data_IF_037126414664
#
_entry.id   IF_037126414664
#
_cell.length_a   1.000
_cell.length_b   1.000
_cell.length_c   1.000
_cell.angle_alpha   90.00
_cell.angle_beta   90.00
_cell.angle_gamma   90.00
#
_symmetry.space_group_name_H-M   'P 1'
#
loop_
_entity.id
_entity.type
_entity.pdbx_description
1 polymer ?
#
# COMPACT_ATOMS: atom_id res chain seq x y z
N UNK A 1 7.60 -10.78 40.40
CA UNK A 1 8.70 -10.69 39.85
C UNK A 1 8.55 -10.49 38.26
N UNK A 2 7.73 -10.73 37.05
CA UNK A 2 7.41 -10.59 35.92
C UNK A 2 7.48 -9.40 35.76
N UNK A 3 6.36 -8.64 36.41
CA UNK A 3 5.42 -7.48 36.13
C UNK A 3 6.77 -6.27 36.36
N UNK A 4 7.63 -7.23 37.53
CA UNK A 4 8.40 -5.56 37.96
C UNK A 4 9.81 -6.21 36.88
N UNK A 5 10.30 -7.35 36.32
CA UNK A 5 11.39 -7.51 34.96
C UNK A 5 10.56 -6.58 33.90
N UNK A 6 9.21 -6.46 33.62
CA UNK A 6 8.80 -6.00 32.56
C UNK A 6 9.15 -4.23 32.43
N UNK A 7 8.78 -3.73 33.84
CA UNK A 7 8.44 -2.26 33.82
C UNK A 7 9.97 -1.61 33.89
N UNK A 8 11.18 -2.67 34.28
CA UNK A 8 12.67 -2.56 34.40
C UNK A 8 12.68 -2.51 32.55
N UNK A 9 12.66 -3.29 31.71
CA UNK A 9 12.52 -3.59 30.28
C UNK A 9 11.96 -2.18 29.95
N UNK A 10 10.79 -1.58 29.95
CA UNK A 10 10.22 -0.31 29.73
C UNK A 10 10.69 0.55 29.71
N UNK A 11 11.36 0.42 31.42
CA UNK A 11 12.13 1.82 31.41
C UNK A 11 13.32 2.19 30.96
N UNK A 12 13.88 0.95 30.68
CA UNK A 12 15.64 1.03 29.61
C UNK A 12 15.20 1.81 28.57
N UNK A 13 13.89 1.16 27.61
CA UNK A 13 13.94 1.29 26.25
C UNK A 13 13.70 2.99 26.65
N UNK A 14 12.26 3.58 27.04
CA UNK A 14 12.46 4.94 27.46
C UNK A 14 13.38 5.38 27.63
N UNK A 15 14.38 5.33 28.08
CA UNK A 15 15.74 6.20 28.81
C UNK A 15 16.51 5.94 27.61
N UNK A 16 16.46 4.98 26.87
CA UNK A 16 17.31 5.31 25.46
C UNK A 16 16.91 6.00 24.26
N UNK A 17 15.68 5.93 24.04
CA UNK A 17 14.75 6.59 23.28
C UNK A 17 14.23 8.32 23.52
N UNK A 18 14.47 8.02 24.70
CA UNK A 18 13.77 9.71 25.01
C UNK A 18 14.27 10.80 24.79
N UNK A 19 15.77 10.48 24.48
CA UNK A 19 16.52 11.52 24.49
C UNK A 19 16.92 12.29 22.65
N UNK A 20 16.10 11.11 21.62
CA UNK A 20 16.42 11.40 20.39
C UNK A 20 15.20 11.59 20.29
N UNK A 21 13.79 11.31 20.77
CA UNK A 21 12.48 11.60 20.93
C UNK A 21 12.28 13.39 21.10
N UNK A 22 13.02 13.68 22.09
CA UNK A 22 13.20 15.24 22.93
C UNK A 22 13.57 15.81 21.68
N UNK A 23 14.92 15.49 20.93
CA UNK A 23 15.60 16.42 19.81
C UNK A 23 14.65 16.72 19.11
N UNK A 24 14.10 15.81 18.47
CA UNK A 24 13.21 15.98 17.01
C UNK A 24 12.26 16.32 17.38
N UNK A 25 11.32 15.96 18.46
CA UNK A 25 10.02 17.04 18.93
C UNK A 25 10.61 18.40 19.24
N UNK A 26 12.02 19.01 19.52
CA UNK A 26 12.35 20.13 19.73
C UNK A 26 12.58 20.63 18.09
N UNK A 27 13.38 20.15 17.73
CA UNK A 27 13.98 20.72 16.22
C UNK A 27 12.45 20.97 15.44
N UNK A 28 11.49 20.08 15.55
CA UNK A 28 9.93 20.09 14.83
C UNK A 28 9.51 21.56 15.33
N UNK A 29 9.83 21.76 16.52
CA UNK A 29 8.96 22.84 17.21
C UNK A 29 9.59 24.56 16.49
N UNK A 30 10.69 24.00 16.34
CA UNK A 30 11.47 25.68 15.62
C UNK A 30 11.00 26.46 14.66
N UNK A 31 10.61 27.24 15.02
CA UNK A 31 10.19 28.66 14.23
C UNK A 31 10.98 28.96 12.55
N UNK A 32 12.44 28.76 12.89
CA UNK A 32 13.11 28.92 11.71
C UNK A 32 13.57 27.19 11.01
N UNK A 33 13.14 26.14 11.35
CA UNK A 33 13.39 24.73 11.02
C UNK A 33 13.62 25.19 9.09
N UNK A 34 12.27 25.57 8.99
CA UNK A 34 12.90 25.64 7.24
C UNK A 34 14.21 26.41 6.69
N UNK A 35 14.48 27.07 7.76
CA UNK A 35 15.91 27.98 7.34
C UNK A 35 16.96 27.14 7.48
N UNK A 36 16.98 26.19 8.44
CA UNK A 36 18.26 25.47 8.88
C UNK A 36 18.25 24.26 8.68
N UNK A 37 17.02 23.51 7.75
CA UNK A 37 16.81 22.11 7.79
C UNK A 37 17.58 21.81 6.58
N UNK A 38 18.02 22.87 5.85
CA UNK A 38 18.69 22.48 4.17
C UNK A 38 20.37 22.81 4.93
N UNK A 39 20.92 22.43 6.08
CA UNK A 39 21.94 22.79 6.58
C UNK A 39 22.37 20.88 6.91
N UNK A 40 24.16 20.56 6.53
CA UNK A 40 24.24 19.11 6.36
C UNK A 40 24.50 18.83 7.61
N UNK A 41 24.75 19.50 8.85
CA UNK A 41 24.77 19.07 10.03
C UNK A 41 23.39 18.55 10.53
N UNK A 42 22.66 19.49 10.36
CA UNK A 42 20.99 18.83 10.60
C UNK A 42 20.15 17.89 9.68
N UNK A 43 20.17 17.95 8.43
CA UNK A 43 20.34 16.60 7.99
C UNK A 43 20.70 15.74 8.73
N UNK A 44 22.56 15.48 8.21
CA UNK A 44 23.00 14.79 9.01
C UNK A 44 22.28 14.20 10.79
N UNK A 45 21.78 14.86 11.53
CA UNK A 45 21.80 15.19 12.70
C UNK A 45 19.96 14.33 12.38
N UNK A 46 19.04 14.23 11.69
CA UNK A 46 17.95 14.24 11.64
C UNK A 46 17.73 12.71 11.47
N UNK A 47 18.92 12.82 9.92
CA UNK A 47 18.81 11.10 9.26
C UNK A 47 19.59 10.34 10.71
N UNK A 48 20.50 10.22 11.76
CA UNK A 48 20.67 9.37 12.49
C UNK A 48 19.86 9.30 13.28
N UNK A 49 19.23 10.54 13.81
CA UNK A 49 18.04 10.01 14.89
C UNK A 49 17.00 9.23 14.52
N UNK A 50 17.02 9.37 12.75
CA UNK A 50 15.88 8.29 12.36
C UNK A 50 15.92 7.22 12.50
N UNK A 51 17.63 6.34 11.73
CA UNK A 51 18.04 5.66 11.86
C UNK A 51 18.17 4.76 13.25
N UNK A 52 18.72 5.29 14.47
CA UNK A 52 18.61 5.23 15.59
C UNK A 52 17.22 4.75 16.28
N UNK A 53 15.90 5.09 15.98
CA UNK A 53 14.80 4.99 15.82
C UNK A 53 13.99 3.82 15.65
N UNK A 54 14.44 3.45 14.41
CA UNK A 54 13.95 2.59 13.14
C UNK A 54 14.35 0.87 13.80
N UNK A 55 15.77 1.61 14.25
CA UNK A 55 16.39 0.47 14.64
C UNK A 55 15.64 -0.25 16.07
N UNK A 56 15.49 0.75 17.13
CA UNK A 56 14.54 0.43 18.24
C UNK A 56 12.74 -0.08 17.58
N UNK A 57 12.47 0.18 17.17
CA UNK A 57 11.26 -0.16 16.18
C UNK A 57 11.53 -1.37 15.93
N UNK A 58 12.17 -1.73 14.76
CA UNK A 58 12.78 -3.01 14.33
C UNK A 58 12.82 -4.13 15.36
N UNK A 59 13.37 -3.61 17.03
CA UNK A 59 13.88 -4.28 17.76
C UNK A 59 11.76 -4.68 18.78
N UNK A 60 11.23 -4.58 17.90
CA UNK A 60 9.63 -4.40 18.67
C UNK A 60 9.58 -5.95 19.11
N UNK A 61 9.48 -6.27 20.91
CA UNK A 61 8.74 -7.73 20.73
C UNK A 61 7.54 -7.22 22.19
N UNK A 62 6.84 -8.22 21.96
CA UNK A 62 5.43 -8.02 23.29
C UNK A 62 6.08 -7.34 24.25
N UNK A 63 7.13 -7.75 24.57
CA UNK A 63 7.38 -7.05 26.04
C UNK A 63 7.59 -5.45 26.07
N UNK A 64 8.42 -4.74 25.24
CA UNK A 64 8.68 -3.58 24.78
C UNK A 64 8.01 -2.92 23.62
N UNK A 65 6.95 -3.51 23.01
CA UNK A 65 5.67 -3.18 22.22
C UNK A 65 5.02 -1.60 22.83
N UNK A 66 4.58 -1.77 24.09
CA UNK A 66 3.86 -0.41 24.68
C UNK A 66 5.10 0.69 24.70
N UNK A 67 6.27 0.91 25.17
CA UNK A 67 7.17 1.78 24.90
C UNK A 67 7.71 2.27 23.88
N UNK A 68 7.68 1.12 22.56
CA UNK A 68 7.69 1.67 21.20
C UNK A 68 6.59 2.56 20.74
N UNK A 69 5.76 2.04 21.10
CA UNK A 69 4.61 2.55 20.53
C UNK A 69 4.49 4.13 21.09
N UNK A 70 4.46 4.46 22.05
CA UNK A 70 4.39 5.45 22.90
C UNK A 70 5.33 6.73 22.75
N UNK A 71 7.12 6.01 22.13
CA UNK A 71 8.03 6.62 21.36
C UNK A 71 7.73 7.05 19.87
N UNK A 72 6.87 6.20 19.30
CA UNK A 72 6.83 6.58 17.85
C UNK A 72 5.27 7.76 17.68
N UNK A 73 4.11 7.47 18.78
CA UNK A 73 3.25 8.22 19.23
C UNK A 73 3.66 9.92 19.17
N UNK A 74 5.08 9.91 19.87
CA UNK A 74 5.59 11.24 20.12
C UNK A 74 5.88 12.23 19.26
N UNK A 75 6.49 11.12 17.70
CA UNK A 75 6.74 11.76 16.94
C UNK A 75 5.75 11.69 15.50
N UNK A 76 4.63 11.44 15.40
CA UNK A 76 3.34 11.58 14.36
C UNK A 76 3.49 12.95 13.88
N UNK A 77 3.45 14.00 14.76
CA UNK A 77 3.34 15.48 13.98
C UNK A 77 4.67 15.91 13.84
N UNK A 78 5.58 15.22 14.08
CA UNK A 78 7.36 15.80 14.06
C UNK A 78 7.01 15.23 12.57
N UNK A 79 7.14 14.37 12.48
CA UNK A 79 7.77 13.36 11.32
C UNK A 79 6.63 14.11 10.30
N UNK A 80 5.31 14.56 9.92
CA UNK A 80 4.38 14.61 8.75
C UNK A 80 5.27 16.38 8.50
N UNK A 81 5.61 17.20 9.88
CA UNK A 81 6.65 18.55 9.40
C UNK A 81 7.57 18.20 9.33
N UNK A 82 8.66 17.02 9.04
CA UNK A 82 9.54 16.29 8.95
C UNK A 82 9.51 16.41 6.70
N UNK A 83 8.31 15.68 7.08
CA UNK A 83 7.83 15.12 5.05
C UNK A 83 7.69 16.65 4.68
N UNK A 84 7.07 17.68 5.11
CA UNK A 84 6.97 18.89 4.38
C UNK A 84 8.04 19.61 4.48
N UNK A 85 9.29 19.88 5.33
CA UNK A 85 10.67 20.27 4.98
C UNK A 85 11.45 19.79 4.35
N UNK A 86 11.30 18.44 4.50
CA UNK A 86 12.91 17.94 3.35
C UNK A 86 12.46 17.37 2.47
N UNK A 87 11.15 17.51 2.07
CA UNK A 87 10.48 16.70 0.98
C UNK A 87 11.47 17.17 -0.78
N UNK A 88 12.50 17.84 -0.77
CA UNK A 88 13.42 18.03 -1.55
C UNK A 88 14.71 16.83 -0.99
N UNK A 89 14.72 16.59 -0.37
CA UNK A 89 15.72 15.97 0.59
C UNK A 89 15.63 14.41 0.28
N UNK A 90 15.60 13.42 -1.18
CA UNK A 90 15.33 12.14 -0.88
C UNK A 90 15.64 11.17 0.35
N UNK A 91 17.11 11.13 0.89
CA UNK A 91 17.30 10.61 1.50
C UNK A 91 17.16 10.83 3.07
N UNK A 92 16.56 12.05 3.60
CA UNK A 92 15.46 11.86 4.26
C UNK A 92 14.27 11.44 4.59
N UNK A 93 13.59 11.67 3.25
CA UNK A 93 12.02 11.14 2.76
C UNK A 93 11.87 9.74 2.84
N UNK A 94 13.26 9.06 2.32
CA UNK A 94 13.10 7.49 2.01
C UNK A 94 13.51 7.07 3.88
N UNK A 95 14.26 7.52 4.89
CA UNK A 95 14.31 7.55 5.86
C UNK A 95 12.83 7.38 7.33
N UNK A 96 12.38 8.24 6.51
CA UNK A 96 11.31 8.32 7.75
C UNK A 96 10.02 7.50 7.03
N UNK A 97 10.01 7.37 5.83
CA UNK A 97 9.17 6.75 5.13
C UNK A 97 9.70 5.13 5.91
N UNK A 98 10.84 4.68 5.97
CA UNK A 98 11.35 3.22 6.02
C UNK A 98 10.87 3.20 8.18
N UNK A 99 11.35 4.82 8.62
CA UNK A 99 10.97 4.59 9.86
C UNK A 99 9.50 4.21 10.32
N UNK A 100 8.57 4.82 9.37
CA UNK A 100 7.30 4.80 9.88
C UNK A 100 6.73 3.15 9.23
N UNK A 101 7.10 2.95 8.24
CA UNK A 101 6.82 1.26 8.01
C UNK A 101 7.46 0.50 9.61
N UNK A 102 8.46 0.38 9.76
CA UNK A 102 8.77 -0.84 10.25
C UNK A 102 8.10 -0.31 12.05
N UNK A 103 7.98 0.79 11.81
CA UNK A 103 7.45 1.12 13.44
C UNK A 103 5.65 0.87 13.50
N UNK A 104 5.28 0.33 11.92
CA UNK A 104 3.86 0.48 11.99
C UNK A 104 3.88 -1.42 12.33
N UNK A 105 4.55 -1.75 11.29
CA UNK A 105 4.75 -3.42 11.13
C UNK A 105 4.82 -3.84 12.63
N UNK A 106 5.78 -3.55 13.55
CA UNK A 106 6.02 -4.18 15.00
C UNK A 106 4.99 -3.43 16.01
N UNK A 107 4.27 -2.38 15.43
CA UNK A 107 2.69 -1.88 16.64
C UNK A 107 1.54 -3.09 16.14
N UNK A 108 1.51 -2.53 14.89
CA UNK A 108 -0.48 -2.80 14.06
C UNK A 108 -1.14 -3.86 15.25
N UNK A 109 -0.22 -5.40 14.91
CA UNK A 109 -0.99 -6.27 15.41
C UNK A 109 -1.54 -6.22 16.64
N UNK A 110 -0.79 -5.80 17.85
CA UNK A 110 -1.27 -5.54 19.19
C UNK A 110 -2.22 -4.26 19.52
N UNK A 111 -2.47 -3.15 18.67
CA UNK A 111 -3.29 -2.22 18.67
C UNK A 111 -4.26 -2.77 19.13
N UNK A 112 -4.82 -1.37 19.69
CA UNK A 112 -6.32 -1.92 20.16
C UNK A 112 -7.15 -0.36 19.24
N UNK A 113 -8.39 -1.07 19.04
CA UNK A 113 -9.27 -0.27 18.07
C UNK A 113 -8.83 1.00 18.03
N UNK A 114 -8.78 1.90 18.90
CA UNK A 114 -8.72 3.19 19.27
C UNK A 114 -7.41 3.87 18.73
N UNK A 115 -6.22 3.11 19.25
CA UNK A 115 -5.11 2.66 18.87
C UNK A 115 -4.56 2.84 17.12
N UNK A 116 -5.28 2.10 16.92
CA UNK A 116 -5.20 1.79 15.36
C UNK A 116 -5.95 2.81 14.38
N UNK A 117 -6.56 3.31 15.04
CA UNK A 117 -7.40 4.85 14.18
C UNK A 117 -6.43 5.95 14.04
N UNK A 118 -5.82 5.71 15.44
CA UNK A 118 -4.23 7.06 15.28
C UNK A 118 -3.44 7.00 14.57
N UNK A 119 -2.83 5.18 14.37
CA UNK A 119 -2.20 4.82 13.13
C UNK A 119 -2.58 5.39 11.98
N UNK A 120 -3.63 4.97 11.68
CA UNK A 120 -4.22 5.09 10.09
C UNK A 120 -4.16 6.35 10.02
N UNK A 121 -5.16 6.87 10.93
CA UNK A 121 -5.11 8.52 10.16
C UNK A 121 -4.02 9.12 10.07
N UNK A 122 -2.82 8.76 10.59
CA UNK A 122 -1.44 9.42 10.62
C UNK A 122 -0.79 8.75 9.18
N UNK A 123 -0.94 7.31 8.79
CA UNK A 123 -0.49 6.89 7.18
C UNK A 123 -0.97 7.76 6.83
N UNK A 124 -2.30 7.62 6.53
CA UNK A 124 -2.92 8.66 5.70
C UNK A 124 -2.31 9.67 5.54
N UNK A 125 -2.69 10.51 6.40
CA UNK A 125 -2.07 11.92 6.13
C UNK A 125 -0.72 12.30 5.29
N UNK A 126 0.60 11.17 6.11
CA UNK A 126 1.71 10.78 5.63
C UNK A 126 1.24 11.00 3.73
N UNK A 127 0.82 9.57 3.26
CA UNK A 127 0.73 8.98 2.18
C UNK A 127 -0.07 10.49 1.23
N UNK A 128 -0.64 11.20 2.07
CA UNK A 128 -1.44 12.43 0.91
C UNK A 128 -0.26 13.82 0.95
N UNK A 129 0.67 13.73 2.09
CA UNK A 129 1.49 14.87 2.11
C UNK A 129 2.82 14.50 0.90
N UNK A 130 2.86 12.86 1.04
CA UNK A 130 4.03 12.31 0.24
C UNK A 130 3.28 12.29 -1.25
N UNK A 131 1.70 12.08 -1.81
CA UNK A 131 1.34 12.28 -3.07
C UNK A 131 1.62 13.89 -3.33
N UNK A 132 1.37 14.54 -2.91
CA UNK A 132 1.23 16.17 -3.13
C UNK A 132 2.39 16.65 -3.43
N UNK A 133 3.41 15.96 -3.24
CA UNK A 133 4.58 16.81 -3.34
C UNK A 133 4.99 16.25 -4.26
N UNK A 134 4.79 14.88 -4.63
CA UNK A 134 5.30 13.99 -6.22
C UNK A 134 4.63 14.00 -7.42
N UNK A 135 3.03 14.07 -7.78
CA UNK A 135 2.90 14.11 -8.53
C UNK A 135 2.80 15.37 -9.70
N UNK A 136 3.24 16.44 -9.56
CA UNK A 136 3.16 17.74 -10.28
C UNK A 136 5.06 17.55 -10.35
N UNK A 137 5.77 16.58 -10.32
CA UNK A 137 6.99 16.35 -10.60
C UNK A 137 7.40 15.50 -11.89
N UNK A 138 6.13 14.91 -12.15
CA UNK A 138 6.46 13.63 -12.87
C UNK A 138 6.57 14.30 -14.61
N UNK A 139 5.94 15.76 -14.52
CA UNK A 139 6.02 16.18 -15.79
C UNK A 139 7.72 17.02 -16.42
N UNK A 140 8.61 17.06 -15.68
CA UNK A 140 9.55 17.96 -15.87
C UNK A 140 11.17 17.19 -16.90
N UNK A 141 11.24 17.91 -17.56
CA UNK A 141 11.44 17.28 -18.35
C UNK A 141 13.60 17.21 -18.02
N UNK A 142 13.55 16.48 -17.22
CA UNK A 142 14.84 16.21 -16.68
C UNK A 142 15.97 15.62 -17.34
N UNK A 143 17.41 15.90 -17.67
CA UNK A 143 17.92 15.05 -18.35
C UNK A 143 18.28 13.47 -18.20
N UNK A 144 18.43 12.45 -19.12
CA UNK A 144 18.33 11.18 -19.37
C UNK A 144 19.19 10.24 -18.01
N UNK A 145 20.36 11.11 -17.60
CA UNK A 145 20.97 10.52 -16.29
C UNK A 145 20.14 10.74 -15.16
N UNK A 146 19.64 12.09 -14.88
CA UNK A 146 18.86 12.59 -13.48
C UNK A 146 18.08 11.92 -13.75
N UNK A 147 17.25 11.33 -14.46
CA UNK A 147 15.97 10.74 -14.00
C UNK A 147 16.07 9.29 -13.96
N UNK A 148 17.48 8.67 -14.05
CA UNK A 148 17.72 7.61 -13.60
C UNK A 148 18.02 7.34 -12.29
N UNK A 149 18.31 8.45 -11.73
CA UNK A 149 18.60 8.46 -10.37
C UNK A 149 17.25 8.73 -9.32
N UNK A 150 16.59 10.02 -9.84
CA UNK A 150 15.65 10.35 -9.43
C UNK A 150 14.50 9.22 -9.39
N UNK A 151 14.58 7.89 -10.65
CA UNK A 151 13.91 7.17 -11.02
C UNK A 151 14.27 5.99 -9.48
N UNK A 152 15.30 6.08 -9.05
CA UNK A 152 15.85 4.80 -7.99
C UNK A 152 15.44 5.83 -6.67
N UNK A 153 15.44 6.42 -6.57
CA UNK A 153 15.06 7.35 -5.45
C UNK A 153 14.00 6.85 -5.12
N UNK A 154 12.93 7.53 -6.17
CA UNK A 154 11.44 7.24 -6.39
C UNK A 154 11.11 5.78 -5.98
N UNK A 155 11.64 5.06 -6.74
CA UNK A 155 11.61 3.40 -6.46
C UNK A 155 11.46 3.26 -4.88
N UNK A 156 12.76 3.32 -4.41
CA UNK A 156 13.07 3.25 -2.68
C UNK A 156 11.67 3.61 -2.00
N UNK A 157 11.20 4.91 -2.45
CA UNK A 157 10.25 5.79 -1.41
C UNK A 157 8.61 4.83 -1.76
N UNK A 158 8.34 4.83 -3.29
CA UNK A 158 7.19 3.75 -3.36
C UNK A 158 7.03 2.67 -2.87
N UNK A 159 8.40 2.00 -2.75
CA UNK A 159 8.38 0.45 -1.96
C UNK A 159 8.07 0.49 -0.72
N UNK A 160 8.49 1.40 -0.26
CA UNK A 160 8.09 1.67 1.73
C UNK A 160 6.68 2.41 1.83
N UNK A 161 5.87 3.27 1.27
CA UNK A 161 5.04 3.26 0.75
C UNK A 161 3.54 1.93 0.26
N UNK A 162 4.40 1.45 -0.40
CA UNK A 162 3.67 0.08 -0.66
C UNK A 162 3.57 -0.91 0.23
N UNK A 163 4.73 -0.93 1.21
CA UNK A 163 5.04 -1.42 2.43
C UNK A 163 4.67 -1.44 3.66
N UNK A 164 4.04 0.04 3.49
CA UNK A 164 3.43 0.59 4.74
C UNK A 164 1.45 0.06 4.48
N UNK A 165 1.08 0.28 3.23
CA UNK A 165 0.03 -0.58 3.20
C UNK A 165 0.04 -1.78 3.50
N UNK A 166 0.62 -2.28 3.16
CA UNK A 166 0.53 -4.04 3.41
C UNK A 166 0.69 -3.79 4.82
N UNK A 167 1.52 -3.25 5.86
CA UNK A 167 1.48 -3.63 7.17
C UNK A 167 0.32 -2.95 7.42
N UNK A 168 -0.52 -2.25 7.53
CA UNK A 168 -1.82 -1.75 7.82
C UNK A 168 -3.08 -3.16 7.33
N UNK A 169 -2.81 -3.61 6.23
CA UNK A 169 -3.77 -4.72 5.55
C UNK A 169 -3.38 -6.43 6.39
N UNK A 170 -2.10 -6.42 7.60
CA UNK A 170 -2.09 -7.44 8.30
C UNK A 170 -2.87 -7.31 9.31
N UNK A 171 -3.57 -5.94 9.70
CA UNK A 171 -4.24 -6.17 11.25
C UNK A 171 -5.74 -6.31 10.82
N UNK A 172 -6.37 -6.92 9.60
CA UNK A 172 -7.45 -7.39 9.33
C UNK A 172 -7.12 -8.67 9.42
N UNK A 173 -6.13 -9.27 8.85
CA UNK A 173 -5.49 -11.28 8.73
C UNK A 173 -5.03 -11.28 10.09
N UNK A 174 -4.53 -10.81 11.05
CA UNK A 174 -4.02 -11.42 12.27
C UNK A 174 -4.44 -10.00 13.40
N UNK A 175 -5.43 -9.86 14.31
CA UNK A 175 -6.19 -8.97 15.29
C UNK A 175 -5.78 -9.46 16.38
N UNK A 176 -4.48 -9.33 17.48
CA UNK A 176 -4.96 -9.16 18.79
C UNK A 176 -5.62 -8.31 19.69
N UNK A 177 -6.61 -7.61 19.42
CA UNK A 177 -7.08 -6.71 19.89
C UNK A 177 -8.45 -6.81 20.89
N UNK A 178 -8.77 -6.06 21.63
CA UNK A 178 -9.97 -6.95 22.29
C UNK A 178 -11.09 -6.60 22.08
N UNK A 179 -10.89 -5.23 21.07
CA UNK A 179 -12.53 -4.80 20.42
C UNK A 179 -11.92 -4.59 19.30
N UNK A 180 -13.37 -4.98 18.66
CA UNK A 180 -13.59 -4.88 17.08
C UNK A 180 -13.10 -3.56 16.49
N UNK A 181 -11.91 -3.62 15.10
CA UNK A 181 -11.57 -2.73 14.88
C UNK A 181 -12.85 -1.49 14.28
N UNK A 182 -13.88 -1.78 14.05
CA UNK A 182 -15.19 -0.78 13.41
C UNK A 182 -15.64 -0.10 14.60
N UNK A 183 -15.25 -0.57 15.83
CA UNK A 183 -15.80 0.30 17.34
C UNK A 183 -15.85 1.96 16.67
N UNK A 184 -14.26 2.35 16.18
CA UNK A 184 -13.69 4.31 16.08
C UNK A 184 -13.97 3.96 14.41
N UNK A 185 -14.82 3.63 13.80
CA UNK A 185 -15.43 3.48 12.34
C UNK A 185 -13.82 3.74 11.98
N UNK A 186 -13.24 2.88 11.69
CA UNK A 186 -11.64 2.53 11.31
C UNK A 186 -12.37 1.27 9.97
N UNK A 187 -12.37 1.27 9.38
CA UNK A 187 -12.48 0.09 8.06
C UNK A 187 -10.65 -0.06 7.18
N UNK A 188 -10.33 -0.72 7.56
CA UNK A 188 -8.79 -1.51 6.89
C UNK A 188 -8.54 -1.38 5.34
N UNK A 189 -9.68 -2.35 4.96
CA UNK A 189 -9.61 -2.14 4.12
C UNK A 189 -9.97 -0.92 2.97
N UNK A 190 -11.22 -0.54 3.47
CA UNK A 190 -11.26 1.05 2.75
C UNK A 190 -10.09 2.13 2.92
N UNK A 191 -9.21 1.81 3.92
CA UNK A 191 -7.66 2.75 4.12
C UNK A 191 -6.93 2.54 3.03
N UNK A 192 -6.61 0.75 3.10
CA UNK A 192 -5.64 0.30 2.09
C UNK A 192 -5.80 0.73 0.44
N UNK A 193 -7.55 0.49 0.12
CA UNK A 193 -7.69 0.94 -1.30
C UNK A 193 -7.75 2.48 -1.68
N UNK A 194 -8.07 3.20 -0.24
CA UNK A 194 -8.02 4.51 -0.42
C UNK A 194 -6.25 5.06 -0.55
N UNK A 195 -5.35 4.45 0.05
CA UNK A 195 -3.77 4.64 0.14
C UNK A 195 -3.48 4.36 -1.27
N UNK A 196 -3.74 2.91 -2.16
CA UNK A 196 -3.24 2.13 -2.91
C UNK A 196 -3.86 3.37 -3.97
N UNK A 197 -4.60 3.84 -4.22
CA UNK A 197 -5.50 4.94 -5.34
C UNK A 197 -4.97 6.03 -5.02
N UNK A 198 -4.24 6.97 -4.06
CA UNK A 198 -3.37 7.56 -4.01
C UNK A 198 -1.82 7.57 -4.33
N UNK A 199 -1.56 6.57 -4.32
CA UNK A 199 -0.19 6.12 -4.54
C UNK A 199 -0.19 5.57 -6.27
N UNK A 200 -0.95 4.98 -6.64
CA UNK A 200 -0.85 4.34 -8.17
C UNK A 200 -0.80 5.52 -9.10
N UNK A 201 -1.17 6.60 -9.28
CA UNK A 201 -0.65 7.59 -10.02
C UNK A 201 0.89 7.93 -10.45
N UNK A 202 1.50 7.72 -8.75
CA UNK A 202 2.70 7.68 -8.70
C UNK A 202 3.82 6.95 -9.37
N UNK A 203 3.59 5.67 -9.92
CA UNK A 203 3.71 4.28 -10.25
C UNK A 203 3.92 4.32 -11.81
N UNK A 204 4.65 4.70 -12.22
CA UNK A 204 5.11 4.79 -13.74
C UNK A 204 5.30 3.67 -14.47
N UNK A 205 4.84 3.45 -15.52
CA UNK A 205 5.24 1.88 -16.09
C UNK A 205 6.66 1.88 -16.01
N UNK A 206 7.45 2.60 -16.43
CA UNK A 206 9.06 2.84 -16.31
C UNK A 206 9.51 2.04 -14.97
N UNK A 207 8.84 2.55 -13.81
CA UNK A 207 9.21 2.26 -12.08
C UNK A 207 8.67 0.61 -12.25
N UNK A 208 7.58 0.28 -12.94
CA UNK A 208 7.54 -1.41 -13.14
C UNK A 208 8.50 -1.89 -13.62
N UNK A 209 9.57 -1.40 -13.90
CA UNK A 209 10.36 -2.01 -14.51
C UNK A 209 11.59 -2.63 -13.68
N UNK A 210 11.33 -2.18 -12.65
CA UNK A 210 11.76 -2.21 -11.10
C UNK A 210 11.61 -3.70 -10.33
N UNK A 211 11.75 -5.06 -10.30
CA UNK A 211 10.72 -6.03 -10.07
C UNK A 211 10.48 -5.93 -8.93
N UNK A 212 11.43 -5.63 -7.61
CA UNK A 212 10.54 -5.46 -6.50
C UNK A 212 9.57 -4.81 -6.11
N UNK A 213 9.15 -3.59 -7.16
CA UNK A 213 8.48 -2.71 -6.81
C UNK A 213 7.37 -3.47 -7.44
N UNK A 214 7.41 -3.88 -8.34
CA UNK A 214 6.03 -4.42 -9.37
C UNK A 214 5.73 -5.54 -8.30
N UNK A 215 6.51 -6.62 -7.40
CA UNK A 215 6.16 -7.44 -7.30
C UNK A 215 5.23 -7.36 -5.94
N UNK A 216 5.97 -5.95 -5.22
CA UNK A 216 5.48 -5.46 -4.18
C UNK A 216 3.56 -4.81 -4.50
N UNK A 217 3.46 -4.36 -5.62
CA UNK A 217 2.36 -3.33 -6.09
C UNK A 217 1.49 -4.67 -6.42
N UNK A 218 1.93 -5.41 -7.21
CA UNK A 218 0.58 -6.14 -7.69
C UNK A 218 0.43 -7.65 -6.66
N UNK A 219 1.64 -7.14 -5.76
CA UNK A 219 1.05 -8.65 -4.11
C UNK A 219 0.00 -8.25 -3.48
N UNK A 220 0.29 -6.66 -2.86
CA UNK A 220 -0.72 -5.63 -2.24
C UNK A 220 -1.81 -5.72 -3.20
N UNK A 221 -2.22 -4.76 -4.69
CA UNK A 221 -3.02 -5.14 -5.48
C UNK A 221 -4.09 -6.00 -5.48
N UNK A 222 -3.38 -7.58 -6.24
CA UNK A 222 -3.81 -8.82 -6.00
C UNK A 222 -4.59 -9.02 -4.69
N UNK A 223 -3.97 -9.06 -3.06
CA UNK A 223 -4.66 -9.16 -2.04
C UNK A 223 -6.08 -8.64 -1.87
N UNK A 224 -5.75 -7.51 -2.51
CA UNK A 224 -7.41 -6.27 -1.81
C UNK A 224 -8.29 -7.46 -3.22
N UNK A 225 -8.26 -7.38 -4.24
CA UNK A 225 -8.97 -7.69 -5.05
C UNK A 225 -9.54 -9.09 -4.99
N UNK A 226 -8.90 -10.45 -4.24
CA UNK A 226 -9.23 -11.54 -3.96
C UNK A 226 -9.67 -11.72 -2.41
N UNK A 227 -9.30 -10.70 -1.74
CA UNK A 227 -9.95 -10.30 -0.26
C UNK A 227 -11.34 -10.09 0.17
N UNK A 228 -10.78 -8.96 -0.82
CA UNK A 228 -12.38 -7.35 -0.47
C UNK A 228 -12.72 -7.43 -1.80
N UNK A 229 -12.88 -7.88 -3.04
CA UNK A 229 -13.52 -7.48 -4.02
C UNK A 229 -14.78 -6.75 -3.85
N UNK A 230 -15.72 -6.79 -3.12
CA UNK A 230 -16.51 -5.65 -2.98
C UNK A 230 -16.07 -4.54 -3.11
N UNK A 231 -15.22 -4.20 -2.89
CA UNK A 231 -14.76 -2.53 -2.59
C UNK A 231 -14.39 -2.39 -3.91
N UNK A 232 -14.72 -2.75 -5.37
CA UNK A 232 -14.87 -2.44 -6.29
C UNK A 232 -15.79 -1.81 -6.71
N UNK A 233 -16.91 -2.27 -6.10
CA UNK A 233 -18.25 -1.56 -6.63
C UNK A 233 -18.16 -0.04 -6.07
N UNK A 234 -17.16 0.44 -5.22
CA UNK A 234 -17.33 2.05 -4.67
C UNK A 234 -16.25 2.86 -5.03
N UNK A 235 -15.28 1.88 -6.35
CA UNK A 235 -14.72 2.84 -7.11
C UNK A 235 -15.98 3.51 -8.00
N UNK A 236 -14.45 4.85 -8.62
CA UNK A 236 -15.25 5.83 -9.86
C UNK A 236 -14.72 4.89 -11.20
N UNK A 237 -15.43 4.65 -11.99
CA UNK A 237 -14.85 4.20 -13.06
C UNK A 237 -13.46 4.76 -13.99
N UNK A 238 -12.28 5.47 -13.26
CA UNK A 238 -11.21 5.76 -13.80
C UNK A 238 -10.41 5.14 -12.91
N UNK A 239 -10.81 4.81 -11.87
CA UNK A 239 -9.68 4.21 -10.78
C UNK A 239 -9.80 2.03 -11.33
N UNK A 240 -11.53 1.92 -11.85
CA UNK A 240 -11.56 0.54 -12.50
C UNK A 240 -10.72 0.45 -13.80
N UNK A 241 -10.52 1.19 -14.28
CA UNK A 241 -10.23 1.35 -15.90
C UNK A 241 -8.36 0.99 -15.55
N UNK A 242 -8.08 1.89 -14.45
CA UNK A 242 -6.62 1.70 -13.80
C UNK A 242 -6.04 0.32 -13.65
N UNK A 243 -7.20 -0.42 -13.01
CA UNK A 243 -6.90 -1.87 -12.15
C UNK A 243 -7.12 -2.59 -13.53
N UNK A 244 -7.67 -2.75 -14.48
CA UNK A 244 -7.57 -3.76 -15.56
C UNK A 244 -6.25 -3.16 -16.56
N UNK A 245 -6.02 -1.93 -16.56
CA UNK A 245 -4.67 -1.70 -17.13
C UNK A 245 -3.99 -2.53 -16.46
N UNK A 246 -3.85 -2.28 -15.85
CA UNK A 246 -2.74 -2.81 -14.50
C UNK A 246 -2.65 -4.21 -14.48
N UNK A 247 -3.47 -4.48 -14.68
CA UNK A 247 -3.45 -6.75 -14.63
C UNK A 247 -3.29 -6.70 -15.94
N UNK A 248 -3.95 -6.26 -16.56
CA UNK A 248 -3.46 -6.01 -18.50
C UNK A 248 -1.70 -6.25 -18.63
N UNK A 249 -1.26 -5.35 -17.99
CA UNK A 249 0.26 -5.43 -18.07
C UNK A 249 0.78 -6.34 -17.36
N UNK A 250 0.05 -6.60 -16.06
CA UNK A 250 0.62 -7.63 -15.14
C UNK A 250 0.86 -9.15 -15.80
N UNK A 251 -0.01 -9.05 -16.80
CA UNK A 251 -0.09 -10.58 -17.50
C UNK A 251 0.98 -10.98 -18.56
N UNK A 252 1.18 -9.93 -18.67
CA UNK A 252 2.62 -9.49 -19.58
C UNK A 252 4.12 -9.69 -19.03
N UNK A 253 4.11 -9.83 -17.87
CA UNK A 253 5.64 -10.10 -16.72
C UNK A 253 5.93 -11.07 -16.53
N UNK A 254 6.59 -11.24 -15.74
CA UNK A 254 7.32 -12.53 -14.96
C UNK A 254 6.44 -13.54 -15.12
N UNK A 255 6.53 -14.65 -14.40
CA UNK A 255 5.51 -15.74 -14.12
C UNK A 255 4.85 -15.18 -12.79
N UNK A 256 5.67 -14.80 -11.68
CA UNK A 256 5.13 -14.72 -10.54
C UNK A 256 4.39 -13.33 -10.67
N UNK A 257 4.38 -12.30 -10.46
CA UNK A 257 3.79 -11.29 -11.38
C UNK A 257 2.19 -12.21 -12.04
N UNK A 258 2.52 -12.47 -13.02
CA UNK A 258 1.50 -13.17 -13.81
C UNK A 258 0.60 -14.19 -12.95
N UNK A 259 0.86 -15.04 -11.47
CA UNK A 259 0.39 -15.35 -10.92
C UNK A 259 -0.21 -15.11 -9.96
N UNK A 260 -0.29 -13.31 -9.73
CA UNK A 260 -0.83 -12.59 -8.68
C UNK A 260 -1.62 -11.81 -9.70
N UNK A 261 -1.59 -11.25 -10.82
CA UNK A 261 -2.51 -11.59 -11.77
C UNK A 261 -3.80 -12.09 -11.47
N UNK A 262 -3.62 -13.53 -11.82
CA UNK A 262 -4.40 -14.40 -12.46
C UNK A 262 -5.33 -14.73 -10.84
N UNK A 263 -4.85 -14.67 -9.37
CA UNK A 263 -5.58 -14.50 -8.57
C UNK A 263 -6.14 -13.47 -8.11
N UNK A 264 -5.72 -12.31 -8.35
CA UNK A 264 -6.77 -11.01 -8.39
C UNK A 264 -7.96 -11.81 -9.43
N UNK A 265 -8.36 -12.10 -10.64
CA UNK A 265 -8.63 -12.16 -11.04
C UNK A 265 -9.93 -13.54 -11.09
N UNK A 266 -9.20 -14.55 -10.59
CA UNK A 266 -9.89 -15.42 -10.02
C UNK A 266 -11.15 -14.99 -8.56
N UNK A 267 -10.55 -13.87 -7.71
CA UNK A 267 -10.94 -13.23 -7.01
C UNK A 267 -12.48 -12.47 -7.31
N UNK A 268 -12.25 -12.13 -8.21
CA UNK A 268 -12.97 -10.75 -8.83
C UNK A 268 -14.16 -11.80 -9.46
N UNK A 269 -13.78 -12.47 -10.49
CA UNK A 269 -14.82 -13.21 -10.97
C UNK A 269 -15.43 -14.66 -9.95
N UNK A 270 -15.02 -15.20 -9.42
CA UNK A 270 -15.74 -16.21 -8.45
C UNK A 270 -16.20 -15.32 -7.06
N UNK A 271 -16.31 -13.62 -6.73
CA UNK A 271 -17.16 -13.16 -6.03
C UNK A 271 -18.44 -13.10 -6.45
N UNK A 272 -18.01 -12.25 -7.74
CA UNK A 272 -19.45 -12.04 -8.46
C UNK A 272 -19.99 -13.46 -8.96
N UNK A 273 -19.75 -14.42 -9.63
CA UNK A 273 -20.61 -16.28 -9.68
C UNK A 273 -20.93 -16.03 -8.09
N UNK A 274 -20.29 -16.37 -6.99
CA UNK A 274 -20.81 -16.49 -6.39
C UNK A 274 -22.83 -15.21 -5.71
N UNK A 275 -22.13 -14.36 -5.67
CA UNK A 275 -22.98 -13.52 -5.23
C UNK A 275 -24.19 -13.71 -6.43
N UNK A 276 -24.28 -13.75 -7.80
CA UNK A 276 -25.03 -14.02 -8.94
C UNK A 276 -26.03 -15.33 -8.61
N UNK A 277 -24.92 -16.25 -8.29
CA UNK A 277 -25.57 -17.71 -7.44
C UNK A 277 -26.47 -17.15 -6.30
N UNK A 278 -26.27 -16.52 -5.53
CA UNK A 278 -27.32 -16.18 -4.31
C UNK A 278 -28.08 -15.07 -4.84
N UNK A 279 -28.82 -15.07 -6.08
CA UNK A 279 -29.57 -13.75 -6.07
C UNK A 279 -28.97 -12.23 -5.94
N UNK A 280 -27.55 -11.75 -5.48
CA UNK A 280 -27.63 -10.60 -5.12
C UNK A 280 -26.86 -10.19 -6.79
N UNK A 281 -26.35 -8.91 -6.66
CA UNK A 281 -26.19 -8.20 -7.98
C UNK A 281 -24.27 -8.28 -8.70
N UNK A 282 -23.57 -8.50 -7.52
CA UNK A 282 -22.58 -9.24 -7.38
C UNK A 282 -21.16 -7.82 -7.66
N UNK A 283 -20.97 -7.78 -8.17
CA UNK A 283 -20.04 -6.14 -8.45
C UNK A 283 -21.04 -5.48 -9.49
N UNK A 284 -22.29 -5.56 -9.51
CA UNK A 284 -23.25 -4.47 -10.40
C UNK A 284 -23.12 -4.31 -11.49
N UNK A 285 -23.28 -3.03 -11.80
CA UNK A 285 -23.20 -2.65 -13.23
C UNK A 285 -21.68 -2.33 -14.08
N UNK A 286 -20.52 -2.79 -13.32
CA UNK A 286 -19.44 -2.72 -13.71
C UNK A 286 -18.72 -4.00 -14.13
N UNK A 287 -19.08 -5.62 -14.28
CA UNK A 287 -19.38 -6.90 -14.21
C UNK A 287 -19.45 -6.89 -15.50
N UNK A 288 -20.97 -6.91 -16.20
CA UNK A 288 -21.10 -7.20 -17.85
C UNK A 288 -21.26 -6.16 -18.43
N UNK A 289 -20.92 -6.30 -19.82
CA UNK A 289 -21.54 -5.08 -20.58
C UNK A 289 -22.36 -4.70 -20.72
N UNK A 290 -22.93 -3.28 -20.95
CA UNK A 290 -23.76 -2.58 -20.79
C UNK A 290 -23.86 -1.38 -22.08
N UNK A 291 -25.08 -1.08 -22.42
CA UNK A 291 -25.40 -0.37 -23.52
C UNK A 291 -25.58 1.16 -22.58
N UNK A 292 -25.02 2.18 -22.74
CA UNK A 292 -24.74 3.79 -22.01
C UNK A 292 -26.64 4.28 -22.57
N UNK A 293 -27.37 5.71 -21.91
CA UNK A 293 -28.22 6.31 -22.72
C UNK A 293 -28.06 6.93 -24.19
N UNK A 294 -26.59 6.67 -24.51
CA UNK A 294 -26.47 7.13 -26.18
C UNK A 294 -26.42 6.12 -26.97
N UNK A 295 -26.38 4.68 -26.91
CA UNK A 295 -26.69 3.47 -27.35
C UNK A 295 -25.25 2.80 -27.47
N UNK A 296 -24.00 3.19 -26.72
CA UNK A 296 -22.77 3.12 -26.87
C UNK A 296 -22.30 1.58 -26.11
N UNK A 297 -21.87 0.74 -26.16
CA UNK A 297 -21.41 -0.69 -25.48
C UNK A 297 -20.63 -0.55 -24.67
N UNK A 298 -20.56 -0.09 -23.85
CA UNK A 298 -19.60 -0.45 -22.33
C UNK A 298 -18.89 -1.91 -22.24
N UNK A 299 -17.88 -2.01 -22.48
CA UNK A 299 -17.40 -3.49 -21.98
C UNK A 299 -17.64 -3.85 -20.51
N UNK A 300 -17.70 -5.03 -19.74
CA UNK A 300 -17.65 -5.33 -18.69
C UNK A 300 -16.26 -5.65 -18.12
N UNK A 301 -15.90 -5.68 -16.80
CA UNK A 301 -14.74 -5.91 -16.49
C UNK A 301 -14.25 -7.58 -16.69
N UNK A 302 -15.27 -8.11 -16.57
CA UNK A 302 -14.89 -9.64 -16.82
C UNK A 302 -15.20 -9.80 -18.38
N UNK A 303 -15.61 -9.07 -19.13
CA UNK A 303 -15.85 -9.48 -20.39
C UNK A 303 -14.40 -9.22 -20.97
N UNK A 304 -13.49 -7.91 -20.25
CA UNK A 304 -12.51 -7.55 -20.96
C UNK A 304 -10.97 -8.82 -20.34
N UNK A 305 -11.05 -9.69 -19.06
CA UNK A 305 -10.35 -10.07 -18.42
C UNK A 305 -10.58 -11.58 -19.00
N UNK A 306 -11.74 -11.97 -19.28
CA UNK A 306 -11.95 -13.21 -20.01
C UNK A 306 -11.24 -12.98 -21.34
N UNK A 307 -10.86 -11.87 -22.02
CA UNK A 307 -10.49 -11.78 -23.32
C UNK A 307 -9.10 -12.07 -23.33
N UNK A 308 -8.23 -10.80 -22.23
CA UNK A 308 -7.19 -10.92 -21.97
C UNK A 308 -6.56 -12.34 -21.77
N UNK A 309 -7.30 -13.23 -21.05
CA UNK A 309 -6.85 -13.88 -20.60
C UNK A 309 -7.24 -15.34 -21.33
N UNK A 310 -7.70 -15.47 -22.53
CA UNK A 310 -8.11 -16.18 -23.36
C UNK A 310 -6.47 -15.99 -24.34
N UNK A 311 -6.65 -14.67 -24.31
CA UNK A 311 -5.50 -14.43 -25.65
C UNK A 311 -4.28 -14.33 -24.91
N UNK A 312 -3.78 -14.36 -23.65
CA UNK A 312 -2.71 -15.27 -22.95
C UNK A 312 -2.42 -16.34 -23.02
N UNK A 313 -3.33 -17.37 -22.67
CA UNK A 313 -3.51 -18.89 -22.94
C UNK A 313 -3.58 -19.18 -24.06
N UNK A 314 -3.55 -18.56 -25.19
CA UNK A 314 -3.99 -19.30 -26.79
C UNK A 314 -2.59 -18.64 -27.55
N UNK A 315 -1.97 -17.75 -27.29
CA UNK A 315 -1.01 -17.05 -28.34
C UNK A 315 -0.05 -16.50 -27.27
N UNK A 316 0.01 -16.27 -26.37
CA UNK A 316 1.83 -16.24 -25.36
C UNK A 316 2.32 -17.26 -25.10
N UNK A 317 3.77 -17.72 -24.94
CA UNK A 317 4.64 -18.89 -24.12
C UNK A 317 4.47 -17.96 -22.86
N UNK A 318 3.49 -18.84 -21.80
CA UNK A 318 3.42 -19.04 -20.54
C UNK A 318 4.59 -20.31 -20.07
N UNK A 319 4.68 -19.96 -18.26
CA UNK A 319 5.02 -21.21 -17.56
C UNK A 319 4.27 -22.34 -17.54
N UNK A 320 4.43 -23.94 -17.99
CA UNK A 320 3.34 -24.67 -17.66
C UNK A 320 3.02 -24.77 -15.72
N UNK A 321 3.41 -23.83 -15.00
CA UNK A 321 3.70 -23.60 -13.63
C UNK A 321 2.38 -22.74 -13.43
N UNK A 322 1.90 -22.14 -14.09
CA UNK A 322 0.69 -21.73 -14.16
C UNK A 322 -0.52 -21.56 -14.97
N UNK A 323 -0.32 -22.92 -15.54
CA UNK A 323 -1.76 -24.00 -15.99
C UNK A 323 -2.70 -23.68 -14.91
N UNK A 324 -2.41 -24.17 -13.64
CA UNK A 324 -3.51 -24.08 -12.32
C UNK A 324 -4.22 -23.13 -12.08
N UNK A 325 -3.03 -22.14 -12.17
CA UNK A 325 -3.58 -20.50 -11.52
C UNK A 325 -4.48 -20.02 -12.42
N UNK A 326 -3.74 -20.12 -13.89
CA UNK A 326 -5.16 -20.02 -15.44
C UNK A 326 -6.30 -20.71 -15.21
N UNK A 327 -6.28 -21.73 -15.06
CA UNK A 327 -7.55 -22.89 -14.99
C UNK A 327 -8.68 -21.95 -14.02
N UNK A 328 -7.68 -22.04 -12.77
CA UNK A 328 -9.05 -21.32 -11.70
C UNK A 328 -9.83 -20.26 -11.86
N UNK A 329 -9.10 -18.82 -12.74
CA UNK A 329 -8.70 -17.98 -13.22
C UNK A 329 -9.96 -17.84 -14.09
N UNK A 330 -9.83 -19.05 -15.02
CA UNK A 330 -10.56 -19.07 -16.30
C UNK A 330 -12.04 -19.49 -16.08
N UNK A 331 -11.97 -20.66 -15.02
CA UNK A 331 -13.00 -20.89 -14.98
C UNK A 331 -14.53 -20.33 -14.22
N UNK A 332 -14.46 -19.18 -13.71
CA UNK A 332 -15.41 -18.51 -13.08
C UNK A 332 -15.85 -17.29 -14.16
N UNK A 333 -14.73 -16.73 -14.54
CA UNK A 333 -15.19 -16.02 -15.79
C UNK A 333 -16.18 -16.69 -17.00
N UNK A 334 -15.67 -18.15 -17.48
CA UNK A 334 -16.36 -18.36 -18.19
C UNK A 334 -18.35 -18.42 -17.48
N UNK A 335 -18.03 -19.35 -16.78
CA UNK A 335 -19.42 -19.25 -16.06
C UNK A 335 -20.44 -17.65 -15.94
N UNK A 336 -19.38 -16.49 -15.58
CA UNK A 336 -19.91 -15.90 -15.74
C UNK A 336 -20.33 -14.93 -17.22
N UNK A 337 -19.53 -15.14 -18.21
CA UNK A 337 -19.97 -14.40 -19.30
C UNK A 337 -19.61 -15.59 -20.59
N UNK A 338 -20.64 -16.65 -20.50
CA UNK A 338 -21.03 -17.70 -21.06
C UNK A 338 -21.02 -17.59 -22.68
N UNK A 339 -21.69 -16.02 -22.77
CA UNK A 339 -21.94 -16.37 -24.30
C UNK A 339 -20.90 -15.26 -25.28
N UNK A 340 -20.13 -14.92 -24.09
CA UNK A 340 -19.02 -13.70 -24.78
C UNK A 340 -18.09 -15.15 -25.17
N UNK A 341 -17.92 -16.29 -24.67
CA UNK A 341 -17.17 -17.44 -24.19
C UNK A 341 -17.19 -18.44 -26.16
N UNK A 342 -18.28 -17.99 -26.14
CA UNK A 342 -18.86 -18.88 -27.42
C UNK A 342 -18.56 -18.22 -28.61
N UNK A 343 -18.98 -17.51 -28.48
CA UNK A 343 -18.87 -16.15 -29.48
C UNK A 343 -17.58 -15.91 -30.23
#
# INVERSE_FOLDING_TARGET
MICHCIAIVLRYVRNLTNHMIANLVELSSRSDLKCVAEQPDIILLVSCLLERLRGAANATEPRTQRAIYEMGCSLLNPLLMFMEVYKHESSVVYLLLRFVVDWVDGQIIYLEARETAIVVGFCMRLLQLYSSHNIGMISLSISSSLRCEADTERYKDLRAVLQLLASLCSKDLVDFSSEPIEAHGTNICQVVYTGLHIVTPLISLDLLKYPKLCHDYFSLLSHMLEVYPEMITQLNGEALVRIIKTLDFGLCQDADVVDLCLRAIKGLASFHYKQRSAGEVGLGHHASGYKDHTGNFQEGILSQFLRSLLQFLLFQDYSTDLVGSAADALLPLILCEQSLYQA
#
